data_IF_475976148776
#
_entry.id   IF_475976148776
#
_cell.length_a   1.000
_cell.length_b   1.000
_cell.length_c   1.000
_cell.angle_alpha   90.00
_cell.angle_beta   90.00
_cell.angle_gamma   90.00
#
_symmetry.space_group_name_H-M   'P 1'
#
loop_
_entity.id
_entity.type
_entity.pdbx_description
1 polymer ?
#
# COMPACT_ATOMS: atom_id res chain seq x y z
N UNK A 1 19.27 -1.18 2.88
CA UNK A 1 18.26 -1.21 2.04
C UNK A 1 17.17 -1.05 2.47
N UNK A 2 16.40 0.20 2.75
CA UNK A 2 15.11 0.47 3.06
C UNK A 2 13.74 0.39 2.36
N UNK A 3 13.24 -0.72 2.74
CA UNK A 3 12.00 -1.30 1.96
C UNK A 3 10.58 -1.23 2.76
N UNK A 4 9.09 -0.88 2.18
CA UNK A 4 7.78 -0.75 3.25
C UNK A 4 7.42 -1.87 2.53
N UNK A 5 6.65 -3.01 3.81
CA UNK A 5 5.74 -3.88 2.95
C UNK A 5 4.25 -2.98 3.13
N UNK A 6 3.59 -2.59 1.93
CA UNK A 6 1.96 -2.63 2.17
C UNK A 6 1.05 -3.99 1.51
N UNK A 7 -0.07 -4.34 2.21
CA UNK A 7 -1.11 -5.17 2.51
C UNK A 7 -2.85 -4.40 2.38
N UNK A 8 -2.57 -4.26 0.96
CA UNK A 8 -4.42 -4.16 0.96
C UNK A 8 -5.08 -5.03 0.89
N UNK A 9 -6.60 -4.86 1.89
CA UNK A 9 -7.22 -5.77 1.99
C UNK A 9 -8.41 -5.05 2.12
N UNK A 10 -10.12 -6.13 1.60
CA UNK A 10 -11.07 -4.58 1.48
C UNK A 10 -11.40 -4.00 2.82
N UNK A 11 -11.00 -4.35 4.70
CA UNK A 11 -11.50 -4.01 5.12
C UNK A 11 -10.32 -3.36 6.10
N UNK A 12 -8.79 -3.54 5.78
CA UNK A 12 -7.71 -3.06 6.49
C UNK A 12 -6.62 -2.99 5.84
N UNK A 13 -6.17 -1.82 5.68
CA UNK A 13 -4.64 -1.53 5.06
C UNK A 13 -3.49 -1.64 6.24
N UNK A 14 -2.33 -2.48 5.62
CA UNK A 14 -1.47 -2.68 6.74
C UNK A 14 -0.36 -2.18 6.01
N UNK A 15 1.20 -1.00 6.72
CA UNK A 15 2.32 -1.28 6.32
C UNK A 15 3.03 -1.27 7.61
N UNK A 16 4.64 -1.66 6.59
CA UNK A 16 5.67 -1.53 7.73
C UNK A 16 6.42 -1.63 6.87
N UNK A 17 7.98 -1.02 7.90
CA UNK A 17 9.37 -1.03 7.29
C UNK A 17 9.90 -2.58 7.22
N UNK A 18 10.54 -3.03 6.12
CA UNK A 18 10.99 -4.50 5.82
C UNK A 18 12.52 -4.13 6.85
N UNK A 19 12.65 -4.98 7.75
CA UNK A 19 14.37 -5.11 8.41
C UNK A 19 15.18 -6.06 7.38
N UNK A 20 16.24 -6.03 7.55
CA UNK A 20 17.11 -6.60 7.22
C UNK A 20 17.09 -7.85 6.83
N UNK A 21 16.48 -8.64 7.57
CA UNK A 21 15.62 -10.33 7.79
C UNK A 21 14.49 -10.39 6.77
N UNK A 22 14.48 -9.44 5.91
CA UNK A 22 13.53 -9.79 5.07
C UNK A 22 12.06 -9.28 5.46
N UNK A 23 11.88 -9.13 6.92
CA UNK A 23 10.76 -9.20 7.65
C UNK A 23 10.00 -7.94 8.07
N UNK A 24 8.35 -8.00 7.58
CA UNK A 24 8.10 -6.84 8.34
C UNK A 24 8.25 -6.19 9.53
N UNK A 25 8.38 -5.08 9.76
CA UNK A 25 8.47 -4.53 11.61
C UNK A 25 7.65 -3.32 12.18
N UNK A 26 7.10 -3.54 12.76
CA UNK A 26 6.06 -2.96 13.45
C UNK A 26 5.18 -2.12 12.87
N UNK A 27 4.48 -2.97 12.37
CA UNK A 27 3.09 -2.76 11.38
C UNK A 27 1.97 -2.14 12.08
N UNK A 28 1.73 -0.72 11.16
CA UNK A 28 0.88 -0.12 11.72
C UNK A 28 -0.98 -0.89 10.82
N UNK A 29 -1.66 -0.47 11.18
CA UNK A 29 -2.95 -0.66 10.58
C UNK A 29 -3.93 0.37 10.56
N UNK A 30 -4.38 0.71 9.61
CA UNK A 30 -6.14 1.65 9.67
C UNK A 30 -6.61 0.30 8.98
N UNK A 31 -8.20 1.06 8.93
CA UNK A 31 -9.60 0.49 8.24
C UNK A 31 -9.42 0.79 6.89
N UNK A 32 -10.08 0.15 5.62
CA UNK A 32 -10.06 0.92 4.38
C UNK A 32 -11.46 1.63 4.24
N UNK A 33 -11.49 2.57 4.17
CA UNK A 33 -12.90 3.59 4.35
C UNK A 33 -13.19 3.33 2.97
N UNK A 34 -14.66 3.75 3.39
CA UNK A 34 -15.60 4.00 2.02
C UNK A 34 -15.22 4.68 0.49
N UNK A 35 -14.75 5.80 1.27
CA UNK A 35 -13.84 6.78 -0.37
C UNK A 35 -12.59 7.34 0.73
N UNK A 36 -11.99 8.09 -0.22
CA UNK A 36 -10.73 8.47 0.06
C UNK A 36 -9.56 7.43 0.32
N UNK A 37 -9.88 6.26 0.07
CA UNK A 37 -9.11 5.10 0.49
C UNK A 37 -7.46 5.17 -0.24
N UNK A 38 -7.30 6.10 -1.29
CA UNK A 38 -5.61 6.60 -1.16
C UNK A 38 -5.32 7.29 -0.70
N UNK A 39 -6.16 8.43 0.33
CA UNK A 39 -5.42 9.40 1.12
C UNK A 39 -5.16 8.46 2.41
N UNK A 40 -5.95 7.55 2.71
CA UNK A 40 -5.59 7.08 4.16
C UNK A 40 -4.66 5.97 3.84
N UNK A 41 -4.26 5.46 2.75
CA UNK A 41 -3.55 4.69 2.21
C UNK A 41 -1.80 5.66 2.31
N UNK A 42 -1.99 6.73 1.81
CA UNK A 42 -0.83 7.12 1.59
C UNK A 42 -0.44 8.04 3.06
N UNK A 43 -1.25 8.59 3.66
CA UNK A 43 -1.44 8.89 5.38
C UNK A 43 -0.90 7.81 6.10
N UNK A 44 -0.96 6.64 6.27
CA UNK A 44 -0.29 5.26 6.39
C UNK A 44 0.80 5.03 6.27
N UNK A 45 1.14 5.13 5.18
CA UNK A 45 2.43 4.93 4.65
C UNK A 45 3.32 6.45 5.09
N UNK A 46 2.96 7.56 4.72
CA UNK A 46 4.13 8.52 5.98
C UNK A 46 4.08 8.31 7.29
N UNK A 47 3.16 7.71 8.02
CA UNK A 47 3.14 7.53 9.25
C UNK A 47 4.26 6.50 9.32
N UNK A 48 4.35 4.98 8.83
CA UNK A 48 5.40 4.50 9.07
C UNK A 48 6.79 4.57 8.26
N UNK A 49 7.10 5.68 7.81
CA UNK A 49 8.16 6.03 6.91
C UNK A 49 8.98 6.94 8.02
N UNK A 50 8.20 7.74 8.39
CA UNK A 50 8.89 8.96 9.80
C UNK A 50 9.61 9.41 8.22
N UNK A 51 10.75 9.66 9.17
CA UNK A 51 12.32 10.12 8.61
C UNK A 51 12.82 8.96 7.50
N UNK A 52 12.86 7.79 7.55
CA UNK A 52 13.35 6.80 6.86
C UNK A 52 13.83 6.88 5.34
N UNK A 53 14.45 6.90 4.83
CA UNK A 53 14.82 7.05 3.24
C UNK A 53 14.40 5.91 2.91
N UNK A 54 13.44 5.21 2.08
CA UNK A 54 12.84 4.57 1.19
C UNK A 54 12.92 4.05 -0.12
N UNK A 55 13.48 3.28 -0.55
CA UNK A 55 13.96 3.07 -1.98
C UNK A 55 12.43 2.53 -2.58
N UNK A 56 12.39 1.00 -2.29
CA UNK A 56 11.42 0.15 -2.44
C UNK A 56 10.05 0.43 -1.35
N UNK A 57 8.91 -0.12 -2.04
CA UNK A 57 7.79 -0.54 -1.99
C UNK A 57 7.36 -1.69 -2.46
N UNK A 58 7.02 -2.84 -1.69
CA UNK A 58 6.63 -4.16 -2.06
C UNK A 58 4.92 -4.60 -1.55
N UNK A 59 3.98 -4.54 -2.11
CA UNK A 59 2.63 -4.21 -2.59
C UNK A 59 1.80 -5.72 -2.81
N UNK A 60 1.03 -6.13 -1.37
CA UNK A 60 0.07 -6.96 -1.80
C UNK A 60 -1.10 -6.35 -1.45
N UNK A 61 -2.07 -6.59 -2.88
CA UNK A 61 -3.59 -5.85 -3.06
C UNK A 61 -4.23 -7.21 -3.21
N UNK A 62 -5.84 -7.08 -2.88
CA UNK A 62 -6.79 -8.19 -3.64
C UNK A 62 -6.66 -8.10 -4.70
N UNK A 63 -6.60 -9.02 -6.25
CA UNK A 63 -6.40 -8.74 -7.30
C UNK A 63 -7.93 -8.55 -8.08
N UNK A 64 -7.92 -8.39 -8.89
CA UNK A 64 -6.81 -8.51 -9.96
C UNK A 64 -5.76 -7.60 -9.89
N UNK A 65 -4.67 -7.93 -10.40
CA UNK A 65 -3.17 -6.90 -10.14
C UNK A 65 -2.50 -7.20 -12.09
N UNK A 66 -2.53 -5.77 -12.79
CA UNK A 66 -1.79 -5.92 -13.88
C UNK A 66 0.16 -5.56 -13.58
N UNK A 67 0.75 -6.38 -13.53
CA UNK A 67 2.63 -6.56 -13.07
C UNK A 67 2.92 -5.71 -14.18
N UNK A 68 2.51 -5.16 -15.35
CA UNK A 68 2.78 -4.09 -16.29
C UNK A 68 2.69 -2.94 -16.05
N UNK A 69 1.25 -2.48 -15.82
CA UNK A 69 1.37 -0.96 -15.39
C UNK A 69 1.20 -0.55 -13.93
N UNK A 70 1.05 -1.87 -12.99
CA UNK A 70 0.96 -1.61 -11.44
C UNK A 70 -0.14 -0.97 -11.30
N UNK A 71 -1.58 -1.76 -11.57
CA UNK A 71 -2.54 -1.11 -11.61
C UNK A 71 -3.34 -2.30 -10.81
N UNK A 72 -4.41 -1.96 -9.99
CA UNK A 72 -5.31 -3.16 -9.11
C UNK A 72 -6.85 -3.05 -9.57
N UNK A 73 -7.48 -3.83 -9.21
CA UNK A 73 -8.88 -4.00 -9.33
C UNK A 73 -9.65 -4.58 -8.71
N UNK A 74 -9.43 -4.14 -6.74
CA UNK A 74 -9.46 -5.57 -5.63
C UNK A 74 -11.41 -4.66 -5.62
N UNK A 75 -12.03 -6.09 -5.73
CA UNK A 75 -13.55 -6.26 -5.63
C UNK A 75 -13.92 -5.62 -4.48
N UNK A 76 -13.65 -5.74 -3.81
CA UNK A 76 -13.84 -5.69 -2.35
C UNK A 76 -13.44 -3.97 -1.73
N UNK A 77 -12.89 -3.17 -2.97
CA UNK A 77 -12.36 -1.48 -2.28
C UNK A 77 -13.00 -0.85 -3.71
N UNK A 78 -14.47 -0.04 -3.06
CA UNK A 78 -15.35 0.06 -3.85
C UNK A 78 -14.78 1.23 -5.21
N UNK A 79 -13.69 2.43 -4.32
CA UNK A 79 -13.01 3.39 -5.43
C UNK A 79 -12.04 2.76 -6.54
N UNK A 80 -11.68 1.37 -6.40
CA UNK A 80 -10.39 0.95 -7.09
C UNK A 80 -11.03 -0.55 -8.00
N UNK A 81 -12.51 -0.58 -7.37
CA UNK A 81 -12.72 -1.74 -8.04
C UNK A 81 -12.95 -2.55 -9.58
N UNK A 82 -12.93 -1.13 -10.09
CA UNK A 82 -12.75 -1.22 -11.91
C UNK A 82 -11.16 -0.36 -12.22
N UNK A 83 -10.16 -0.79 -11.57
CA UNK A 83 -8.80 -0.40 -11.93
C UNK A 83 -8.56 0.86 -11.30
N UNK A 84 -7.73 0.82 -10.39
CA UNK A 84 -6.84 2.37 -9.89
C UNK A 84 -5.21 2.12 -10.02
N UNK A 85 -4.43 2.72 -10.59
CA UNK A 85 -3.06 2.97 -10.51
C UNK A 85 -1.98 3.62 -10.04
N UNK A 86 -2.53 2.24 -9.03
CA UNK A 86 -1.15 2.17 -7.68
C UNK A 86 -0.25 2.79 -7.47
N UNK A 87 0.80 1.87 -9.13
CA UNK A 87 1.85 2.10 -8.57
C UNK A 87 2.22 3.57 -8.88
N UNK A 88 1.82 4.27 -10.16
CA UNK A 88 1.78 5.62 -10.34
C UNK A 88 1.54 6.69 -8.71
N UNK A 89 0.34 6.45 -8.57
CA UNK A 89 0.36 6.79 -6.96
C UNK A 89 1.56 6.75 -6.05
N UNK A 90 1.39 5.61 -5.57
CA UNK A 90 3.20 5.22 -5.13
C UNK A 90 3.83 5.88 -5.32
N UNK A 91 4.51 6.16 -6.33
CA UNK A 91 5.91 7.11 -7.06
C UNK A 91 5.61 8.32 -7.17
N UNK A 92 4.60 8.93 -6.94
CA UNK A 92 4.33 10.37 -6.73
C UNK A 92 4.00 10.43 -5.75
N UNK A 93 3.70 9.97 -4.37
CA UNK A 93 3.96 10.39 -2.93
C UNK A 93 4.98 10.98 -2.48
#
# INVERSE_FOLDING_TARGET
MTALALDIGGTKMTAALVGDDGRPQHPETVPTPATGVWEACAALLHGVVGSVDVTQVGVACSGPVDLVTGSVAPINVDEWKNGFGLREHISAA
#
